data_IF_885275010591
#
_entry.id   IF_885275010591
#
_cell.length_a   1.000
_cell.length_b   1.000
_cell.length_c   1.000
_cell.angle_alpha   90.00
_cell.angle_beta   90.00
_cell.angle_gamma   90.00
#
_symmetry.space_group_name_H-M   'P 1'
#
loop_
_entity.id
_entity.type
_entity.pdbx_description
1 polymer ?
#
# COMPACT_ATOMS: atom_id res chain seq x y z
N UNK A 1 5.80 11.16 16.95
CA UNK A 1 5.64 9.84 17.44
C UNK A 1 4.05 9.73 17.30
N UNK A 2 3.50 9.39 16.20
CA UNK A 2 2.17 9.23 16.39
C UNK A 2 2.10 7.93 16.87
N UNK A 3 2.10 7.55 18.61
CA UNK A 3 1.92 6.17 18.91
C UNK A 3 0.96 5.29 18.60
N UNK A 4 1.47 4.55 17.33
CA UNK A 4 0.52 3.22 17.08
C UNK A 4 -0.25 2.60 18.20
N UNK A 5 -1.92 3.26 18.40
CA UNK A 5 -2.13 2.59 19.38
C UNK A 5 -2.77 1.13 19.48
N UNK A 6 -1.45 0.73 20.70
CA UNK A 6 -1.57 -1.43 20.66
C UNK A 6 -3.09 -1.66 20.85
N UNK A 7 -3.28 -2.24 19.41
CA UNK A 7 -4.72 -2.90 19.43
C UNK A 7 -3.66 -4.27 20.24
N UNK A 8 -4.19 -4.49 21.46
CA UNK A 8 -4.02 -5.94 21.99
C UNK A 8 -4.55 -6.88 21.45
N UNK A 9 -4.43 -7.60 20.29
CA UNK A 9 -5.26 -8.97 19.78
C UNK A 9 -4.66 -9.56 20.79
N UNK A 10 -6.26 -10.17 21.53
CA UNK A 10 -6.00 -11.36 22.33
C UNK A 10 -5.77 -12.48 21.70
N UNK A 11 -4.46 -13.40 22.30
CA UNK A 11 -3.91 -14.29 21.79
C UNK A 11 -4.98 -15.57 21.04
N UNK A 12 -5.06 -15.80 20.30
CA UNK A 12 -5.65 -17.15 19.51
C UNK A 12 -4.56 -17.61 19.30
N UNK A 13 -4.24 -18.77 20.20
CA UNK A 13 -3.31 -19.94 20.71
C UNK A 13 -3.20 -20.06 19.12
N UNK A 14 -1.71 -20.11 18.79
CA UNK A 14 -0.83 -20.69 17.54
C UNK A 14 -0.75 -19.93 15.92
N UNK A 15 -1.95 -18.87 15.67
CA UNK A 15 -1.67 -18.21 14.42
C UNK A 15 -0.84 -17.12 14.30
N UNK A 16 -0.36 -17.24 13.21
CA UNK A 16 1.47 -15.78 13.64
C UNK A 16 -0.11 -14.63 13.28
N UNK A 17 -0.39 -13.64 13.90
CA UNK A 17 -0.72 -12.20 12.88
C UNK A 17 0.04 -11.61 12.60
N UNK A 18 -0.12 -11.36 11.40
CA UNK A 18 0.45 -9.97 10.13
C UNK A 18 -0.51 -8.81 11.10
N UNK A 19 0.90 -7.87 10.76
CA UNK A 19 -0.71 -6.14 11.12
C UNK A 19 -1.03 -6.00 9.78
N UNK A 20 -0.40 -6.09 8.51
CA UNK A 20 -1.31 -6.27 7.11
C UNK A 20 -1.35 -6.90 6.62
N UNK A 21 -1.87 -7.18 5.79
CA UNK A 21 -2.49 -8.56 4.37
C UNK A 21 -2.59 -7.70 3.06
N UNK A 22 -1.82 -7.62 2.14
CA UNK A 22 -2.02 -6.73 0.65
C UNK A 22 -2.43 -7.46 0.03
N UNK A 23 -3.67 -7.32 -0.64
CA UNK A 23 -4.91 -8.13 -1.77
C UNK A 23 -4.38 -7.62 -2.82
N UNK A 24 -4.36 -7.76 -3.98
CA UNK A 24 -4.61 -6.96 -5.28
C UNK A 24 -5.64 -7.72 -5.78
N UNK A 25 -6.80 -7.37 -6.12
CA UNK A 25 -8.11 -7.11 -6.02
C UNK A 25 -8.13 -6.70 -7.49
N UNK A 26 -6.95 -5.83 -8.19
CA UNK A 26 -6.92 -6.08 -9.64
C UNK A 26 -5.79 -5.57 -9.64
N UNK A 27 -5.23 -6.01 -10.70
CA UNK A 27 -3.69 -5.50 -11.31
C UNK A 27 -4.04 -4.32 -12.38
N UNK A 28 -4.99 -4.03 -12.50
CA UNK A 28 -5.35 -3.05 -13.92
C UNK A 28 -5.46 -1.70 -13.41
N UNK A 29 -4.78 -0.39 -14.66
CA UNK A 29 -4.77 0.51 -13.30
C UNK A 29 -5.65 1.46 -14.97
N UNK A 30 -6.10 2.58 -14.96
CA UNK A 30 -6.49 3.55 -15.79
C UNK A 30 -5.05 4.55 -16.25
N UNK A 31 -4.07 4.62 -15.21
CA UNK A 31 -3.41 5.56 -15.50
C UNK A 31 -1.14 4.29 -15.64
N UNK A 32 -0.94 5.11 -16.13
CA UNK A 32 0.08 4.74 -16.50
C UNK A 32 1.57 5.34 -16.19
N UNK A 33 1.77 5.52 -14.67
CA UNK A 33 2.80 6.28 -13.96
C UNK A 33 4.30 5.41 -14.26
N UNK A 34 4.76 6.77 -14.62
CA UNK A 34 6.78 6.03 -14.87
C UNK A 34 7.05 5.60 -13.67
N UNK A 35 6.68 5.68 -11.97
CA UNK A 35 7.66 5.09 -10.75
C UNK A 35 7.03 3.93 -10.79
N UNK A 36 6.24 3.29 -11.71
CA UNK A 36 4.91 2.32 -11.26
C UNK A 36 5.63 1.17 -12.25
N UNK A 37 6.03 -0.07 -11.42
CA UNK A 37 7.10 -0.75 -11.91
C UNK A 37 5.81 -1.64 -13.18
N UNK A 38 6.89 -1.85 -14.22
CA UNK A 38 6.22 -3.07 -14.80
C UNK A 38 5.42 -4.56 -14.74
N UNK A 39 4.69 -4.84 -14.79
CA UNK A 39 4.68 -6.15 -14.96
C UNK A 39 4.33 -7.25 -15.76
N UNK A 40 4.55 -8.32 -16.13
CA UNK A 40 4.59 -9.25 -17.55
C UNK A 40 3.13 -10.37 -17.07
N UNK A 41 2.61 -10.26 -15.91
CA UNK A 41 1.11 -10.86 -15.51
C UNK A 41 0.21 -10.21 -16.54
N UNK A 42 -1.02 -11.13 -16.74
CA UNK A 42 -2.01 -11.18 -17.10
C UNK A 42 -2.53 -10.16 -16.51
N UNK A 43 -3.84 -9.34 -17.78
CA UNK A 43 -4.46 -8.59 -16.82
C UNK A 43 -5.76 -8.72 -16.42
N UNK A 44 -5.78 -8.63 -14.76
CA UNK A 44 -7.05 -9.47 -14.64
C UNK A 44 -7.81 -8.76 -12.85
N UNK A 45 -9.25 -9.32 -12.59
CA UNK A 45 -10.25 -8.62 -11.90
C UNK A 45 -10.43 -9.75 -10.63
N UNK A 46 -9.66 -10.20 -10.11
CA UNK A 46 -10.41 -11.02 -8.75
C UNK A 46 -11.79 -10.98 -8.56
N UNK A 47 -12.82 -12.03 -8.52
CA UNK A 47 -14.23 -12.24 -8.74
C UNK A 47 -14.56 -12.22 -7.25
N UNK A 48 -15.40 -11.54 -6.90
CA UNK A 48 -15.99 -12.13 -6.00
C UNK A 48 -16.41 -12.75 -4.68
N UNK A 49 -16.26 -13.94 -5.66
CA UNK A 49 -16.66 -15.32 -4.68
C UNK A 49 -14.77 -15.76 -4.47
N UNK A 50 -13.91 -15.80 -5.19
CA UNK A 50 -12.36 -15.82 -5.19
C UNK A 50 -11.88 -14.58 -4.10
N UNK A 51 -12.39 -13.54 -3.91
CA UNK A 51 -12.23 -12.71 -2.64
C UNK A 51 -12.40 -13.21 -1.73
N UNK A 52 -14.06 -13.48 -1.45
CA UNK A 52 -14.79 -14.12 -0.32
C UNK A 52 -13.92 -15.78 0.39
N UNK A 53 -13.15 -16.17 -0.76
CA UNK A 53 -12.48 -17.46 -0.67
C UNK A 53 -10.95 -17.18 0.30
N UNK A 54 -10.64 -15.60 -0.43
CA UNK A 54 -9.08 -15.19 0.50
C UNK A 54 -9.17 -15.15 1.77
N UNK A 55 -10.59 -13.94 1.80
CA UNK A 55 -10.82 -13.87 3.13
C UNK A 55 -11.52 -14.49 4.08
N UNK A 56 -12.45 -15.56 4.00
CA UNK A 56 -12.38 -16.61 4.68
C UNK A 56 -11.29 -17.43 5.55
N UNK A 57 -9.89 -17.78 4.42
CA UNK A 57 -8.77 -18.47 4.88
C UNK A 57 -7.61 -17.46 5.54
N UNK A 58 -7.86 -15.85 5.16
CA UNK A 58 -6.89 -15.24 6.17
C UNK A 58 -7.60 -14.31 7.30
N UNK A 59 -8.59 -14.16 7.47
CA UNK A 59 -9.18 -13.52 8.74
C UNK A 59 -8.57 -13.35 9.85
N UNK A 60 -8.45 -14.55 10.04
CA UNK A 60 -7.51 -15.67 11.69
C UNK A 60 -6.08 -14.87 11.84
N UNK A 61 -5.30 -14.25 10.23
CA UNK A 61 -4.30 -14.29 10.24
C UNK A 61 -4.36 -12.54 11.03
N UNK A 62 -4.89 -11.93 10.11
CA UNK A 62 -4.88 -10.15 10.42
C UNK A 62 -6.29 -10.01 10.38
N UNK A 63 -6.03 -8.18 11.21
CA UNK A 63 -7.07 -7.77 11.03
C UNK A 63 -7.23 -6.41 10.02
N UNK A 64 -6.37 -6.24 9.38
CA UNK A 64 -5.88 -5.22 8.37
C UNK A 64 -5.43 -5.77 7.22
N UNK A 65 -6.21 -5.25 5.85
CA UNK A 65 -6.04 -5.62 4.50
C UNK A 65 -5.36 -4.12 3.75
N UNK A 66 -5.29 -4.75 2.56
CA UNK A 66 -4.98 -3.38 1.91
C UNK A 66 -5.28 -4.15 0.44
N UNK A 67 -6.33 -3.21 -0.18
CA UNK A 67 -6.40 -3.98 -1.19
C UNK A 67 -6.06 -3.80 -2.89
N UNK A 68 -4.52 -3.68 -2.69
CA UNK A 68 -3.54 -3.18 -3.87
C UNK A 68 -2.39 -4.22 -3.78
N UNK A 69 -1.52 -4.50 -4.94
CA UNK A 69 -0.19 -4.22 -4.55
C UNK A 69 0.47 -3.86 -5.86
N UNK A 70 -0.36 -4.17 -6.96
CA UNK A 70 -0.79 -3.80 -8.84
C UNK A 70 -2.05 -2.80 -8.94
N UNK A 71 -2.61 -2.15 -9.70
CA UNK A 71 -3.85 -1.20 -10.32
C UNK A 71 -4.23 -0.49 -9.19
N UNK A 72 -5.66 -0.07 -10.03
CA UNK A 72 -6.40 0.78 -9.45
C UNK A 72 -7.63 0.30 -8.51
N UNK A 73 -7.85 -0.02 -7.36
CA UNK A 73 -8.53 -0.35 -6.36
C UNK A 73 -10.12 0.14 -6.73
N UNK A 74 -10.22 1.51 -6.94
CA UNK A 74 -11.58 2.04 -7.48
C UNK A 74 -12.15 1.80 -8.47
N UNK A 75 -11.39 0.71 -9.54
CA UNK A 75 -11.83 0.85 -11.21
C UNK A 75 -12.73 -1.25 -10.57
N UNK A 76 -12.78 -1.99 -9.36
CA UNK A 76 -13.47 -2.92 -9.41
C UNK A 76 -15.04 -2.70 -9.00
N UNK A 77 -15.26 -3.14 -10.22
CA UNK A 77 -16.78 -2.61 -10.14
C UNK A 77 -17.92 -3.08 -9.11
N UNK A 78 -17.08 -4.21 -8.13
CA UNK A 78 -18.14 -4.69 -7.32
C UNK A 78 -17.32 -4.31 -5.90
N UNK A 79 -16.34 -2.82 -5.49
CA UNK A 79 -15.98 -2.77 -4.75
C UNK A 79 -16.91 -2.65 -3.86
N UNK A 80 -17.94 -2.43 -3.58
CA UNK A 80 -19.11 -2.27 -2.81
C UNK A 80 -19.41 -3.61 -1.80
N UNK A 81 -19.56 -4.70 -2.58
CA UNK A 81 -19.68 -5.81 -2.02
C UNK A 81 -18.08 -6.61 -1.68
N UNK A 82 -16.99 -6.05 -2.00
CA UNK A 82 -15.91 -6.46 -1.22
C UNK A 82 -15.53 -5.64 0.26
N UNK A 83 -16.24 -4.80 0.14
CA UNK A 83 -16.12 -3.87 1.40
C UNK A 83 -17.31 -4.66 2.59
N UNK A 84 -18.44 -5.00 1.70
CA UNK A 84 -19.68 -5.90 2.62
C UNK A 84 -19.16 -6.89 3.29
N UNK A 85 -18.35 -8.11 2.44
CA UNK A 85 -17.06 -9.08 2.80
C UNK A 85 -16.18 -8.61 4.08
N UNK A 86 -15.78 -7.36 3.86
CA UNK A 86 -14.65 -7.47 4.77
C UNK A 86 -15.40 -6.75 6.00
N UNK A 87 -16.17 -6.37 6.25
CA UNK A 87 -17.45 -6.23 7.10
C UNK A 87 -18.16 -7.12 7.78
N UNK A 88 -18.25 -8.25 6.72
CA UNK A 88 -18.87 -9.83 7.67
C UNK A 88 -17.79 -10.37 7.74
N UNK A 89 -16.08 -10.80 8.10
CA UNK A 89 -14.93 -10.88 8.49
C UNK A 89 -15.13 -9.84 10.03
N UNK A 90 -15.16 -8.83 10.16
CA UNK A 90 -14.29 -7.93 10.74
C UNK A 90 -13.37 -7.72 10.95
N UNK A 91 -12.83 -7.05 9.60
CA UNK A 91 -11.88 -7.14 8.81
C UNK A 91 -12.07 -5.44 8.89
N UNK A 92 -10.49 -4.38 8.53
CA UNK A 92 -10.57 -3.27 8.44
C UNK A 92 -9.61 -3.06 7.16
N UNK A 93 -9.70 -2.35 6.18
CA UNK A 93 -8.74 -2.10 4.96
C UNK A 93 -8.37 -0.71 4.72
N UNK A 94 -7.52 -0.72 4.15
CA UNK A 94 -6.24 0.90 3.51
C UNK A 94 -6.76 0.31 2.17
N UNK A 95 -7.15 1.95 1.47
CA UNK A 95 -7.33 1.73 0.37
C UNK A 95 -6.09 2.66 0.31
N UNK A 96 -5.36 1.92 -1.69
CA UNK A 96 -4.48 3.32 -1.71
C UNK A 96 -4.87 3.70 -3.33
N UNK A 97 -5.06 4.36 -3.98
CA UNK A 97 -5.86 5.19 -5.00
C UNK A 97 -5.16 5.84 -5.61
N UNK A 98 -5.20 6.21 -6.98
CA UNK A 98 -4.73 7.39 -7.53
C UNK A 98 -5.46 8.57 -7.64
N UNK A 99 -6.95 8.34 -6.70
CA UNK A 99 -7.96 9.35 -6.90
C UNK A 99 -8.67 9.73 -7.87
N UNK A 100 -8.19 9.26 -9.14
CA UNK A 100 -9.18 9.64 -10.38
C UNK A 100 -11.11 9.52 -10.66
N UNK A 101 -11.06 7.93 -9.73
CA UNK A 101 -12.50 7.50 -9.01
C UNK A 101 -13.07 8.37 -7.95
N UNK A 102 -12.60 8.89 -7.61
CA UNK A 102 -12.54 9.40 -5.99
C UNK A 102 -14.50 9.27 -6.10
N UNK A 103 -15.00 10.52 -6.85
CA UNK A 103 -16.10 10.95 -6.67
C UNK A 103 -17.26 9.83 -7.20
N UNK A 104 -17.24 8.81 -8.11
CA UNK A 104 -17.75 7.76 -8.70
C UNK A 104 -17.91 6.80 -7.03
N UNK A 105 -16.81 6.52 -6.17
CA UNK A 105 -17.02 5.56 -5.39
C UNK A 105 -16.94 6.35 -3.77
N UNK A 106 -17.09 7.68 -3.74
CA UNK A 106 -17.61 8.28 -2.62
C UNK A 106 -18.48 7.74 -1.96
N UNK A 107 -19.99 7.70 -2.29
CA UNK A 107 -20.97 7.24 -1.10
C UNK A 107 -20.50 5.93 -0.75
N UNK A 108 -19.96 4.33 -1.62
CA UNK A 108 -19.49 3.42 -1.61
C UNK A 108 -18.75 3.32 0.01
N UNK A 109 -17.63 4.14 -0.19
CA UNK A 109 -16.89 4.34 0.54
C UNK A 109 -17.14 4.96 2.15
N UNK A 110 -17.96 5.75 2.00
CA UNK A 110 -18.34 6.96 3.21
C UNK A 110 -19.51 5.98 3.90
N UNK A 111 -19.96 4.73 3.10
CA UNK A 111 -20.97 4.32 3.70
C UNK A 111 -20.26 2.61 4.37
N UNK A 112 -19.02 3.01 4.64
CA UNK A 112 -18.52 1.37 4.43
C UNK A 112 -17.70 1.47 5.93
N UNK A 113 -18.23 0.69 6.96
CA UNK A 113 -17.45 0.92 8.08
C UNK A 113 -15.84 -0.47 8.08
N UNK A 114 -15.61 -0.87 6.80
CA UNK A 114 -14.42 -1.27 6.94
C UNK A 114 -13.45 -0.36 6.60
N UNK A 115 -13.72 0.37 5.34
CA UNK A 115 -12.77 1.79 5.35
C UNK A 115 -11.98 2.19 6.79
N UNK A 116 -10.48 2.01 6.92
CA UNK A 116 -10.27 2.71 7.72
C UNK A 116 -9.46 4.22 7.41
N UNK A 117 -8.98 4.01 6.59
CA UNK A 117 -7.90 4.71 5.89
C UNK A 117 -8.03 4.66 4.25
N UNK A 118 -7.34 5.93 3.28
CA UNK A 118 -7.69 6.31 2.35
C UNK A 118 -6.04 7.01 2.15
N UNK A 119 -5.21 6.38 0.63
CA UNK A 119 -3.97 6.76 0.97
C UNK A 119 -4.16 7.16 -0.74
N UNK A 120 -4.07 8.65 -0.90
CA UNK A 120 -3.98 9.13 -2.27
C UNK A 120 -2.91 9.68 -2.51
N UNK A 121 -1.89 8.65 -3.88
CA UNK A 121 -1.21 8.88 -4.44
C UNK A 121 -0.93 10.51 -5.01
N UNK A 122 -0.95 11.77 -4.75
CA UNK A 122 -1.08 12.68 -5.41
C UNK A 122 0.16 12.65 -6.69
N UNK A 123 1.38 11.98 -6.00
CA UNK A 123 2.49 12.37 -6.95
C UNK A 123 2.55 11.54 -8.42
N UNK A 124 1.22 10.61 -8.36
CA UNK A 124 0.47 10.16 -9.85
C UNK A 124 0.18 11.30 -10.70
N UNK A 125 -0.20 12.51 -10.70
CA UNK A 125 -0.68 13.33 -11.34
C UNK A 125 0.10 13.99 -11.84
N UNK A 126 1.63 13.91 -11.38
CA UNK A 126 2.95 14.83 -12.08
C UNK A 126 3.28 14.10 -13.34
N UNK A 127 2.75 12.44 -13.40
CA UNK A 127 3.25 11.85 -14.63
C UNK A 127 2.30 11.67 -15.77
N UNK A 128 0.83 12.26 -15.40
CA UNK A 128 0.25 12.21 -16.04
C UNK A 128 -0.79 13.40 -16.54
N UNK A 129 -0.15 14.30 -17.82
CA UNK A 129 -0.70 15.34 -18.28
C UNK A 129 -2.18 15.16 -18.56
N UNK A 130 -3.12 13.88 -18.64
CA UNK A 130 -4.72 13.98 -19.04
C UNK A 130 -5.26 13.74 -17.76
N UNK A 131 -4.87 14.52 -16.30
CA UNK A 131 -5.25 14.50 -15.14
C UNK A 131 -6.06 15.79 -15.27
N UNK A 132 -7.93 15.81 -15.08
CA UNK A 132 -8.20 16.84 -15.19
C UNK A 132 -8.21 18.13 -14.01
N UNK A 133 -8.25 19.03 -14.41
CA UNK A 133 -7.89 20.33 -13.39
C UNK A 133 -8.52 20.45 -12.34
N UNK A 134 -9.70 19.59 -12.27
CA UNK A 134 -10.75 19.61 -11.12
C UNK A 134 -10.42 18.56 -9.81
N UNK A 135 -9.00 17.57 -10.36
CA UNK A 135 -8.66 16.61 -9.76
C UNK A 135 -8.48 16.38 -8.21
N UNK A 136 -7.95 17.83 -7.73
CA UNK A 136 -7.27 17.87 -6.32
C UNK A 136 -8.29 18.53 -5.69
N UNK A 137 -9.27 19.06 -6.42
CA UNK A 137 -10.46 19.76 -5.54
C UNK A 137 -11.38 18.77 -5.70
N UNK A 138 -11.98 17.78 -6.34
CA UNK A 138 -12.43 16.32 -6.51
C UNK A 138 -12.15 15.40 -5.12
N UNK A 139 -10.69 15.50 -4.99
CA UNK A 139 -10.26 14.95 -3.51
C UNK A 139 -10.26 15.67 -2.60
N UNK A 140 -10.12 16.49 -2.28
CA UNK A 140 -9.78 17.67 -1.02
C UNK A 140 -11.80 17.78 -0.60
N UNK A 141 -12.84 17.48 -1.98
CA UNK A 141 -14.45 17.84 -1.28
C UNK A 141 -14.36 16.53 -0.80
N UNK A 142 -13.96 15.53 -1.49
CA UNK A 142 -14.46 13.96 -0.84
C UNK A 142 -13.70 13.56 -0.04
N UNK A 143 -12.50 14.18 0.57
CA UNK A 143 -12.14 14.06 1.60
C UNK A 143 -12.35 14.30 2.66
N UNK A 144 -13.29 15.94 2.68
CA UNK A 144 -14.34 16.51 3.75
C UNK A 144 -15.81 15.74 4.24
N UNK A 145 -16.05 14.99 2.92
CA UNK A 145 -16.97 14.04 3.52
C UNK A 145 -17.17 12.94 4.15
N UNK A 146 -15.76 11.99 4.09
CA UNK A 146 -15.13 10.89 4.62
C UNK A 146 -14.74 10.82 5.96
N UNK A 147 -15.41 11.59 6.50
CA UNK A 147 -15.95 11.80 8.46
C UNK A 147 -15.14 10.71 9.03
N UNK A 148 -14.51 10.68 10.12
CA UNK A 148 -13.96 9.07 10.42
C UNK A 148 -13.28 8.48 9.68
N UNK A 149 -12.28 8.87 8.49
CA UNK A 149 -11.62 8.13 7.88
C UNK A 149 -10.31 8.78 7.53
N UNK A 150 -9.05 8.01 7.66
CA UNK A 150 -8.14 8.15 7.76
C UNK A 150 -7.91 8.92 6.26
N UNK A 151 -7.21 10.22 5.89
CA UNK A 151 -6.84 10.55 4.78
C UNK A 151 -5.55 11.00 4.73
N UNK A 152 -4.64 10.22 3.87
CA UNK A 152 -3.04 10.53 3.67
C UNK A 152 -3.07 10.95 2.39
N UNK A 153 -2.50 12.03 2.10
CA UNK A 153 -2.14 12.54 0.68
C UNK A 153 -0.33 11.96 0.50
N UNK A 154 -0.26 11.45 -0.46
CA UNK A 154 1.28 10.98 -1.04
C UNK A 154 1.43 12.16 -1.93
N UNK A 155 2.65 12.25 -1.23
CA UNK A 155 3.58 12.88 -2.30
C UNK A 155 5.07 13.65 -2.00
N UNK A 156 5.21 12.25 -3.48
CA UNK A 156 6.76 11.77 -3.48
C UNK A 156 8.29 13.20 -4.36
N UNK A 157 9.31 13.19 -3.87
CA UNK A 157 10.66 13.75 -4.57
C UNK A 157 10.28 15.31 -4.56
N UNK A 158 9.68 15.57 -3.31
CA UNK A 158 9.66 17.20 -3.11
C UNK A 158 11.13 17.81 -3.56
N UNK A 159 12.18 17.21 -3.08
CA UNK A 159 13.45 17.63 -3.49
C UNK A 159 13.55 17.88 -4.79
N UNK A 160 13.69 16.97 -5.41
CA UNK A 160 13.70 16.37 -7.30
C UNK A 160 13.88 17.81 -8.03
N UNK A 161 14.55 18.65 -8.96
CA UNK A 161 14.63 19.34 -9.68
C UNK A 161 13.69 19.34 -10.81
N UNK A 162 13.47 18.05 -11.27
CA UNK A 162 12.73 17.85 -12.49
C UNK A 162 11.27 18.11 -12.34
N UNK A 163 10.94 17.74 -11.05
CA UNK A 163 9.31 17.34 -10.56
C UNK A 163 8.61 19.04 -9.95
N UNK A 164 9.39 20.01 -10.14
CA UNK A 164 9.49 21.19 -8.89
C UNK A 164 8.65 21.48 -9.09
N UNK A 165 7.78 22.12 -10.79
CA UNK A 165 6.73 23.27 -11.02
C UNK A 165 5.31 22.01 -10.28
N UNK A 166 5.03 20.97 -10.67
CA UNK A 166 4.31 20.27 -10.33
C UNK A 166 3.69 20.55 -8.87
N UNK A 167 5.15 19.33 -8.24
CA UNK A 167 4.61 19.28 -6.29
C UNK A 167 4.64 20.95 -6.29
N UNK A 168 4.86 21.74 -6.60
CA UNK A 168 5.19 23.31 -6.09
C UNK A 168 3.85 23.60 -6.13
N UNK A 169 2.61 23.24 -7.49
CA UNK A 169 1.53 23.64 -7.64
C UNK A 169 0.42 22.89 -7.07
N UNK A 170 0.99 22.05 -6.28
CA UNK A 170 -0.31 20.75 -5.74
C UNK A 170 0.13 21.01 -4.06
N UNK A 171 1.22 21.52 -3.58
CA UNK A 171 1.67 21.96 -2.37
C UNK A 171 0.82 23.23 -2.29
N UNK A 172 0.99 24.32 -3.13
CA UNK A 172 -0.15 25.74 -3.29
C UNK A 172 -1.01 25.64 -2.98
N UNK A 173 -1.97 24.63 -3.63
CA UNK A 173 -3.76 24.52 -3.68
C UNK A 173 -3.80 23.49 -2.50
N UNK A 174 -3.29 22.59 -1.59
CA UNK A 174 -2.88 22.43 -0.17
C UNK A 174 -2.73 23.32 0.70
N UNK A 175 -1.85 24.05 0.49
CA UNK A 175 -1.76 25.27 1.54
C UNK A 175 -3.14 26.27 1.21
N UNK A 176 -3.69 26.67 0.15
CA UNK A 176 -4.97 27.81 -0.09
C UNK A 176 -6.39 26.48 0.40
N UNK A 177 -6.27 25.82 0.22
CA UNK A 177 -7.35 24.93 0.62
C UNK A 177 -8.09 25.16 2.31
N UNK A 178 -6.82 24.23 2.90
CA UNK A 178 -6.41 23.98 4.21
C UNK A 178 -5.76 24.78 4.96
N UNK A 179 -5.70 25.81 4.97
CA UNK A 179 -4.95 27.61 5.24
C UNK A 179 -3.79 26.59 5.91
N UNK A 180 -3.07 26.41 5.48
CA UNK A 180 -1.68 26.05 5.95
C UNK A 180 -0.37 25.75 4.99
N UNK A 181 0.49 27.54 6.03
CA UNK A 181 0.99 28.13 4.84
C UNK A 181 2.46 27.22 5.06
N UNK A 182 3.29 27.69 4.18
CA UNK A 182 4.80 27.32 4.49
C UNK A 182 5.14 25.62 4.63
N UNK A 183 3.89 25.36 3.57
CA UNK A 183 3.79 23.37 3.60
C UNK A 183 5.14 22.75 3.19
N UNK A 184 5.93 23.29 2.38
CA UNK A 184 7.06 23.23 1.85
C UNK A 184 7.81 22.96 2.41
N UNK A 185 8.19 23.92 3.54
CA UNK A 185 9.13 24.10 4.14
C UNK A 185 9.02 22.84 5.21
N UNK A 186 7.83 23.14 5.83
CA UNK A 186 7.43 22.19 6.96
C UNK A 186 7.86 20.62 6.28
N UNK A 187 7.50 20.50 5.35
CA UNK A 187 7.49 18.96 4.99
C UNK A 187 8.94 18.25 4.58
N UNK A 188 9.99 19.66 4.65
CA UNK A 188 11.44 19.11 4.07
C UNK A 188 11.75 18.70 5.73
N UNK A 189 11.34 19.07 6.58
CA UNK A 189 11.61 19.04 7.97
C UNK A 189 10.58 18.02 9.05
N UNK A 190 10.11 17.25 7.93
CA UNK A 190 9.04 16.11 8.57
C UNK A 190 8.58 15.50 7.57
N UNK A 191 8.25 13.93 7.42
CA UNK A 191 7.66 12.92 7.41
C UNK A 191 6.36 13.27 6.80
N UNK A 192 5.59 14.03 7.44
CA UNK A 192 4.36 14.16 7.84
C UNK A 192 3.80 15.39 8.34
N UNK A 193 2.83 15.96 8.03
CA UNK A 193 2.02 17.30 8.16
C UNK A 193 0.69 16.92 8.36
N UNK A 194 0.08 17.56 9.68
CA UNK A 194 -1.16 16.91 9.69
C UNK A 194 -2.07 18.35 9.19
N UNK A 195 -2.75 18.30 8.27
CA UNK A 195 -3.95 19.25 7.62
C UNK A 195 -4.93 19.69 8.62
N UNK A 196 -5.38 18.82 8.70
CA UNK A 196 -7.07 18.83 9.94
C UNK A 196 -6.84 17.25 10.44
N UNK A 197 -8.25 17.31 11.32
CA UNK A 197 -8.18 16.04 12.53
C UNK A 197 -8.60 14.73 11.02
N UNK A 198 -7.44 14.10 11.29
CA UNK A 198 -7.88 12.95 10.40
C UNK A 198 -7.53 12.86 8.88
N UNK A 199 -6.47 13.71 8.45
CA UNK A 199 -6.36 14.09 7.08
C UNK A 199 -4.92 14.50 7.31
N UNK A 200 -3.95 14.00 7.04
CA UNK A 200 -2.33 14.27 6.72
C UNK A 200 -1.93 14.27 5.73
N UNK A 201 -0.77 14.98 5.23
CA UNK A 201 0.43 14.66 3.94
C UNK A 201 1.48 14.06 4.38
N UNK A 202 2.04 13.31 3.17
CA UNK A 202 2.94 12.71 3.41
C UNK A 202 4.08 12.46 2.66
N UNK A 203 5.31 13.19 2.72
CA UNK A 203 6.59 13.23 1.74
C UNK A 203 7.14 12.00 2.23
N UNK A 204 7.67 11.44 0.95
CA UNK A 204 9.12 10.54 0.92
C UNK A 204 9.79 10.57 -0.67
N UNK A 205 10.63 9.69 -0.70
CA UNK A 205 11.89 9.84 -1.51
C UNK A 205 11.27 8.59 -2.81
N UNK A 206 11.56 8.33 -3.63
CA UNK A 206 10.73 7.01 -4.47
C UNK A 206 12.08 6.66 -4.51
N UNK A 207 11.69 5.10 -4.71
CA UNK A 207 12.45 3.83 -4.51
C UNK A 207 13.31 2.86 -5.68
N UNK A 208 13.89 2.33 -6.16
CA UNK A 208 13.98 1.73 -7.32
C UNK A 208 13.50 0.23 -6.49
N UNK A 209 12.32 -0.13 -7.65
CA UNK A 209 11.71 -0.92 -7.10
C UNK A 209 12.81 -2.39 -7.47
N UNK A 210 12.11 -3.48 -6.92
CA UNK A 210 12.70 -4.99 -6.99
C UNK A 210 12.89 -5.41 -8.68
N UNK A 211 13.32 -6.01 -9.15
CA UNK A 211 13.43 -6.50 -10.19
C UNK A 211 14.58 -7.77 -10.39
N UNK A 212 14.34 -8.85 -11.37
CA UNK A 212 15.69 -9.43 -10.95
C UNK A 212 16.74 -9.35 -12.19
N UNK A 213 16.46 -8.27 -12.83
CA UNK A 213 17.18 -7.49 -14.11
C UNK A 213 18.52 -6.78 -13.41
N UNK A 214 18.30 -6.10 -12.08
CA UNK A 214 18.84 -5.48 -11.43
C UNK A 214 20.02 -5.94 -10.65
N UNK A 215 21.31 -5.11 -11.08
CA UNK A 215 22.20 -5.59 -9.63
C UNK A 215 21.86 -5.57 -8.17
N UNK A 216 22.24 -6.86 -7.59
CA UNK A 216 22.08 -6.42 -6.22
C UNK A 216 22.83 -5.15 -5.63
N UNK A 217 22.05 -4.47 -4.55
CA UNK A 217 22.58 -3.11 -3.54
C UNK A 217 22.16 -3.83 -2.64
N UNK A 218 21.86 -4.48 -1.74
CA UNK A 218 21.69 -4.98 -0.66
C UNK A 218 21.90 -6.56 -0.09
N UNK A 219 22.56 -7.11 0.60
CA UNK A 219 22.99 -8.22 1.32
C UNK A 219 22.34 -8.82 2.45
N UNK A 220 22.49 -7.57 3.64
CA UNK A 220 22.25 -7.44 5.05
C UNK A 220 21.13 -6.24 5.04
N UNK A 221 19.87 -6.80 6.29
CA UNK A 221 19.22 -5.94 6.53
C UNK A 221 17.43 -6.28 7.02
N UNK A 222 16.90 -5.72 8.01
CA UNK A 222 16.22 -6.49 8.17
C UNK A 222 14.42 -6.03 7.69
N UNK A 223 13.94 -7.54 7.29
CA UNK A 223 12.57 -6.99 6.14
C UNK A 223 11.32 -7.26 6.93
N UNK A 224 10.88 -6.73 6.67
CA UNK A 224 9.05 -6.88 7.66
C UNK A 224 8.31 -7.69 6.89
N UNK A 225 8.74 -8.44 5.88
CA UNK A 225 8.48 -9.56 4.92
C UNK A 225 7.98 -10.72 5.94
N UNK A 226 7.34 -11.20 5.50
CA UNK A 226 6.83 -12.51 6.48
C UNK A 226 6.92 -12.49 7.99
N UNK A 227 7.12 -11.43 8.31
CA UNK A 227 6.83 -11.08 10.13
C UNK A 227 5.86 -10.06 10.00
N UNK A 228 5.38 -9.51 9.74
CA UNK A 228 4.68 -7.88 9.82
C UNK A 228 3.97 -7.92 8.71
N UNK A 229 3.65 -8.87 7.22
CA UNK A 229 3.50 -8.34 6.28
C UNK A 229 3.60 -9.45 5.09
N UNK A 230 2.68 -9.73 4.11
CA UNK A 230 2.23 -10.65 3.12
C UNK A 230 1.72 -10.58 2.19
N UNK A 231 1.99 -10.34 1.03
CA UNK A 231 0.44 -10.33 -0.44
C UNK A 231 0.26 -11.43 -1.41
N UNK A 232 -1.16 -11.45 -1.69
CA UNK A 232 -2.04 -12.24 -2.13
C UNK A 232 -2.11 -11.62 -3.50
N UNK A 233 -1.40 -11.71 -5.01
CA UNK A 233 -1.83 -11.83 -6.22
C UNK A 233 -3.22 -11.84 -6.89
N UNK A 234 -3.75 -11.14 -7.97
CA UNK A 234 -5.09 -11.46 -7.87
C UNK A 234 -5.26 -12.85 -8.69
N UNK A 235 -3.95 -13.74 -9.26
CA UNK A 235 -4.54 -15.08 -9.45
C UNK A 235 -4.42 -16.07 -8.30
N UNK A 236 -4.04 -15.49 -6.86
CA UNK A 236 -4.14 -16.08 -5.94
C UNK A 236 -2.85 -16.30 -5.22
N UNK A 237 -1.55 -15.99 -6.13
CA UNK A 237 -0.28 -16.53 -5.78
C UNK A 237 -0.17 -15.76 -4.09
N UNK A 238 0.86 -16.52 -3.60
CA UNK A 238 1.20 -15.61 -2.02
C UNK A 238 2.52 -15.56 -2.26
N UNK A 239 3.14 -14.41 -2.03
CA UNK A 239 4.29 -13.67 -2.17
C UNK A 239 4.81 -12.67 -0.52
N UNK A 240 6.05 -12.82 -0.59
CA UNK A 240 6.67 -12.11 0.97
C UNK A 240 6.31 -10.88 1.00
N UNK A 241 5.53 -9.64 0.10
CA UNK A 241 5.55 -8.69 0.01
C UNK A 241 5.29 -7.70 -0.86
N UNK A 242 4.10 -6.81 -0.74
CA UNK A 242 3.49 -5.90 -1.61
C UNK A 242 4.80 -5.31 -2.80
N UNK A 243 6.02 -5.24 -2.51
CA UNK A 243 6.93 -5.08 -3.98
C UNK A 243 7.31 -6.55 -4.38
N UNK A 244 6.82 -7.60 -4.27
CA UNK A 244 6.91 -8.51 -5.19
C UNK A 244 5.61 -8.72 -6.16
N UNK A 245 5.50 -8.10 -6.80
CA UNK A 245 4.33 -7.45 -8.22
C UNK A 245 4.37 -8.31 -9.22
N UNK A 246 5.49 -8.97 -9.27
CA UNK A 246 5.58 -10.22 -10.45
C UNK A 246 5.72 -11.34 -9.88
N UNK A 247 5.52 -11.80 -8.64
CA UNK A 247 4.93 -13.30 -8.41
C UNK A 247 6.45 -13.69 -8.36
N UNK A 248 7.43 -13.24 -8.17
CA UNK A 248 8.90 -13.86 -8.45
C UNK A 248 9.66 -15.09 -7.24
N UNK A 249 8.52 -14.69 -6.13
CA UNK A 249 9.10 -15.08 -5.07
C UNK A 249 7.89 -15.98 -4.47
N UNK A 250 7.01 -17.03 -4.84
CA UNK A 250 5.62 -17.64 -5.05
C UNK A 250 6.47 -18.64 -4.17
N UNK A 251 5.13 -18.07 -2.86
CA UNK A 251 5.83 -19.45 -1.13
C UNK A 251 4.33 -20.23 -1.32
N UNK A 252 3.06 -20.38 -2.17
CA UNK A 252 1.64 -21.02 -2.56
C UNK A 252 1.13 -20.34 -3.54
N UNK A 253 -0.44 -21.08 -3.27
CA UNK A 253 -1.08 -20.20 -3.73
C UNK A 253 -3.22 -20.65 -2.77
N UNK A 254 -3.49 -19.16 -3.15
CA UNK A 254 -4.43 -19.11 -1.62
C UNK A 254 -5.60 -19.94 -2.08
N UNK A 255 -5.65 -20.45 -3.65
CA UNK A 255 -6.93 -21.08 -3.66
C UNK A 255 -6.80 -22.32 -4.01
N UNK A 256 -5.34 -22.70 -3.59
CA UNK A 256 -5.13 -24.58 -3.82
C UNK A 256 -4.81 -24.72 -2.71
N UNK A 257 -4.31 -23.66 -1.36
CA UNK A 257 -3.83 -24.48 -0.20
C UNK A 257 -4.18 -23.33 1.32
N UNK A 258 -3.94 -23.88 2.27
CA UNK A 258 -4.61 -22.43 3.44
C UNK A 258 -3.56 -21.83 3.39
N UNK A 259 -3.69 -20.88 4.45
CA UNK A 259 -2.66 -19.86 4.61
C UNK A 259 -1.54 -20.19 6.01
N UNK A 260 -1.83 -21.64 6.53
CA UNK A 260 -1.18 -22.58 6.99
C UNK A 260 0.20 -22.77 6.58
N UNK A 261 -0.42 -24.16 5.65
CA UNK A 261 -0.11 -24.40 4.88
C UNK A 261 1.27 -23.75 4.27
N UNK A 262 0.83 -22.90 3.51
CA UNK A 262 2.08 -21.75 3.03
C UNK A 262 3.20 -21.14 3.96
N UNK A 263 2.55 -20.80 4.92
CA UNK A 263 3.68 -20.27 6.03
C UNK A 263 4.53 -21.31 6.60
N UNK A 264 3.82 -22.76 6.53
CA UNK A 264 4.67 -23.83 6.94
C UNK A 264 5.69 -24.44 6.25
N UNK A 265 5.89 -24.13 4.61
CA UNK A 265 6.78 -25.05 4.05
C UNK A 265 7.89 -24.08 4.26
N UNK A 266 8.59 -25.44 3.76
CA UNK A 266 10.43 -24.64 3.90
C UNK A 266 11.26 -23.70 3.56
N UNK A 267 10.34 -22.90 2.46
CA UNK A 267 11.09 -21.60 1.89
C UNK A 267 10.39 -20.98 2.23
N UNK A 268 8.65 -20.78 3.19
CA UNK A 268 8.42 -19.29 3.60
C UNK A 268 9.47 -19.46 5.09
N UNK A 269 9.39 -20.26 5.72
CA UNK A 269 9.99 -20.66 6.83
C UNK A 269 11.62 -20.00 6.74
N UNK A 270 11.95 -20.42 5.40
CA UNK A 270 13.84 -20.19 5.39
C UNK A 270 14.19 -18.88 5.49
N UNK A 271 12.90 -17.95 4.54
CA UNK A 271 12.99 -17.14 4.14
C UNK A 271 12.63 -15.68 5.01
N UNK A 272 11.82 -16.00 6.30
CA UNK A 272 11.72 -15.61 7.11
C UNK A 272 12.70 -15.79 8.14
N UNK A 273 12.83 -16.88 8.61
CA UNK A 273 14.46 -16.79 9.30
C UNK A 273 15.65 -16.25 8.84
N UNK A 274 15.66 -16.08 7.72
CA UNK A 274 17.01 -15.25 7.13
C UNK A 274 16.94 -13.57 7.18
N UNK A 275 15.63 -13.18 7.12
CA UNK A 275 15.18 -11.76 7.37
C UNK A 275 15.35 -11.49 9.05
N UNK A 276 15.22 -12.38 9.63
CA UNK A 276 14.66 -12.03 10.99
C UNK A 276 16.28 -12.13 11.80
N UNK A 277 16.82 -12.72 10.37
CA UNK A 277 18.84 -12.47 11.43
C UNK A 277 19.53 -11.80 10.42
N UNK A 278 18.82 -10.59 9.94
CA UNK A 278 19.33 -9.60 8.67
C UNK A 278 19.99 -10.25 7.63
N UNK A 279 19.65 -11.46 7.37
CA UNK A 279 19.91 -12.01 6.14
C UNK A 279 19.10 -12.10 4.92
N UNK A 280 19.53 -11.42 3.70
CA UNK A 280 18.58 -11.10 2.27
C UNK A 280 19.34 -12.41 1.37
N UNK A 281 18.28 -13.08 1.49
CA UNK A 281 18.60 -14.34 0.46
C UNK A 281 18.14 -14.84 -0.82
N UNK A 282 16.81 -14.01 -1.12
CA UNK A 282 16.38 -14.01 -2.22
C UNK A 282 16.91 -12.98 -3.39
N UNK A 283 16.82 -13.08 -4.77
CA UNK A 283 17.71 -12.53 -5.56
C UNK A 283 17.20 -11.55 -5.72
N UNK A 284 15.81 -11.13 -5.90
CA UNK A 284 14.75 -10.10 -6.01
C UNK A 284 14.90 -9.24 -4.97
N UNK A 285 15.10 -9.80 -3.75
CA UNK A 285 15.26 -9.20 -2.39
C UNK A 285 16.19 -8.23 -2.40
N UNK A 286 17.07 -8.26 -2.58
CA UNK A 286 18.89 -8.07 -2.80
C UNK A 286 18.46 -6.69 -3.71
N UNK A 287 17.40 -6.78 -4.44
CA UNK A 287 17.91 -5.54 -5.66
C UNK A 287 16.53 -4.66 -5.35
N UNK A 288 16.21 -4.90 -3.67
CA UNK A 288 14.99 -3.94 -3.29
C UNK A 288 15.60 -2.45 -2.76
N UNK A 289 15.08 -1.76 -3.48
CA UNK A 289 15.80 0.10 -3.40
C UNK A 289 14.44 0.01 -1.83
N UNK A 290 13.71 0.18 -1.53
CA UNK A 290 12.75 0.32 -0.34
C UNK A 290 13.85 -0.16 0.85
N UNK A 291 13.69 -1.17 1.18
CA UNK A 291 15.30 -2.02 1.86
C UNK A 291 16.20 -1.27 2.18
N UNK A 292 17.00 -0.74 1.41
CA UNK A 292 18.31 -0.23 1.49
C UNK A 292 17.91 1.37 1.94
N UNK A 293 16.58 1.94 1.50
CA UNK A 293 16.13 3.04 2.52
C UNK A 293 15.94 2.48 3.41
N UNK A 294 15.36 2.09 4.44
CA UNK A 294 15.05 1.06 5.80
C UNK A 294 16.04 1.35 6.30
N UNK A 295 17.38 0.79 5.48
CA UNK A 295 18.39 0.61 6.60
C UNK A 295 19.07 1.08 6.47
N UNK A 296 18.91 2.69 5.64
CA UNK A 296 19.89 3.62 5.26
C UNK A 296 19.37 4.78 6.75
N UNK A 297 17.38 4.94 7.00
CA UNK A 297 16.83 5.89 7.95
C UNK A 297 17.03 5.09 9.46
N UNK A 298 17.52 4.06 9.50
CA UNK A 298 17.43 3.04 10.71
C UNK A 298 19.33 3.77 11.73
N UNK A 299 20.33 4.02 10.37
CA UNK A 299 21.36 3.93 10.83
C UNK A 299 21.92 5.66 11.12
N UNK A 300 20.46 6.69 10.62
CA UNK A 300 20.52 7.78 10.57
C UNK A 300 20.16 8.21 12.18
N UNK A 301 18.99 7.15 12.61
CA UNK A 301 18.75 7.25 13.91
C UNK A 301 19.28 6.44 15.29
N UNK A 302 20.51 6.01 14.49
CA UNK A 302 21.29 5.51 15.93
C UNK A 302 22.85 6.68 16.11
#
# INVERSE_FOLDING_TARGET
MIKFNKYKAKNLKGAKMFKKIYIEITNICNLNCEFCPDTNRKKEIMSLEKFEEVIRKIHKFTKLVTLHVKGEPLLHKDLENILKILEKYNLKTNITTNGTLIKDKLEIIKNSNAVRQINFSLHSMVQNENINKQYLTDIFESAEELKGIIISYRLWNLQDIKDNNINSDIIKQIEDYYNVPNLREQLLENEFIKLRENTFINQDIEFEWPNLNNKPIIEKGRCLALKEQTAILVDGTVVPCCLDNNGDIPLGNIFKETMEDILNKEKSISIKKNFENGVITCNLCKTCGFLKRLENKRKMNV
#
